data_IF_702558870455
#
_entry.id   IF_702558870455
#
_cell.length_a   1.000
_cell.length_b   1.000
_cell.length_c   1.000
_cell.angle_alpha   90.00
_cell.angle_beta   90.00
_cell.angle_gamma   90.00
#
_symmetry.space_group_name_H-M   'P 1'
#
loop_
_entity.id
_entity.type
_entity.pdbx_description
1 polymer ?
#
# COMPACT_ATOMS: atom_id res chain seq x y z
N UNK A 1 -4.96 -4.68 29.34
CA UNK A 1 -4.35 -3.88 27.90
C UNK A 1 -3.62 -3.05 28.34
N UNK A 2 -2.02 -2.43 28.44
CA UNK A 2 -1.13 -1.30 28.69
C UNK A 2 -1.97 -0.21 28.62
N UNK A 3 -2.32 0.32 26.86
CA UNK A 3 -2.99 1.68 26.66
C UNK A 3 -4.28 1.88 27.23
N UNK A 4 -4.61 0.61 27.59
CA UNK A 4 -6.13 0.61 28.21
C UNK A 4 -6.36 0.80 29.44
N UNK A 5 -5.20 0.44 30.30
CA UNK A 5 -4.98 0.40 31.76
C UNK A 5 -4.18 1.99 32.12
N UNK A 6 -3.90 2.93 31.60
CA UNK A 6 -3.02 3.66 31.67
C UNK A 6 -4.28 4.87 32.61
N UNK A 7 -3.28 5.95 33.24
CA UNK A 7 -4.72 6.31 34.56
C UNK A 7 -5.15 7.82 34.01
N UNK A 8 -6.67 7.82 34.41
CA UNK A 8 -7.27 8.99 33.99
C UNK A 8 -6.40 10.43 34.58
N UNK A 9 -6.38 11.13 33.11
CA UNK A 9 -5.55 11.87 32.80
C UNK A 9 -4.27 12.39 31.81
N UNK A 10 -3.93 10.54 31.85
CA UNK A 10 -2.47 10.76 31.17
C UNK A 10 -3.00 11.05 29.54
N UNK A 11 -1.84 11.21 28.96
CA UNK A 11 -1.80 11.93 27.42
C UNK A 11 -1.92 10.28 26.39
N UNK A 12 -3.21 9.78 26.23
CA UNK A 12 -2.71 8.77 25.82
C UNK A 12 -2.76 8.83 24.49
N UNK A 13 -2.59 9.95 23.79
CA UNK A 13 -2.08 10.69 22.29
C UNK A 13 -0.75 10.51 22.18
N UNK A 14 0.31 10.49 23.18
CA UNK A 14 1.29 10.83 23.19
C UNK A 14 1.45 9.36 23.28
N UNK A 15 1.25 8.51 24.35
CA UNK A 15 1.28 6.95 24.59
C UNK A 15 1.11 6.13 23.31
N UNK A 16 0.18 6.52 22.69
CA UNK A 16 -0.30 5.61 21.14
C UNK A 16 1.21 5.61 20.16
N UNK A 17 1.26 7.71 20.31
CA UNK A 17 2.26 7.90 19.15
C UNK A 17 3.60 6.98 19.59
N UNK A 18 4.31 6.75 21.05
CA UNK A 18 5.11 6.11 21.63
C UNK A 18 5.38 4.88 20.90
N UNK A 19 3.65 4.17 21.43
CA UNK A 19 4.05 2.59 20.77
C UNK A 19 3.91 2.27 19.24
N UNK A 20 3.57 3.18 18.45
CA UNK A 20 4.17 3.61 16.95
C UNK A 20 5.45 3.81 16.53
N UNK A 21 6.09 4.39 17.80
CA UNK A 21 7.50 4.69 17.70
C UNK A 21 8.34 3.42 18.02
N UNK A 22 8.14 2.74 19.20
CA UNK A 22 8.80 1.68 19.34
C UNK A 22 8.45 0.54 17.94
N UNK A 23 7.43 0.54 17.52
CA UNK A 23 6.91 -0.41 16.37
C UNK A 23 7.76 -0.75 14.96
N UNK A 24 8.21 1.36 15.04
CA UNK A 24 9.16 1.38 13.90
C UNK A 24 10.22 1.05 14.00
N UNK A 25 10.97 1.37 15.42
CA UNK A 25 12.34 0.64 15.89
C UNK A 25 12.68 -0.49 15.60
N UNK A 26 12.00 -1.38 15.86
CA UNK A 26 11.95 -2.72 15.64
C UNK A 26 11.64 -3.09 14.48
N UNK A 27 11.05 -2.17 13.23
CA UNK A 27 10.94 -2.51 11.90
C UNK A 27 11.41 -1.89 10.89
N UNK A 28 12.44 -1.90 10.03
CA UNK A 28 13.28 -0.97 9.44
C UNK A 28 12.54 -1.09 8.49
N UNK A 29 11.46 -1.51 7.80
CA UNK A 29 10.57 -1.47 7.04
C UNK A 29 9.22 -0.05 7.13
N UNK A 30 9.10 -0.21 8.63
CA UNK A 30 8.02 0.30 8.90
C UNK A 30 8.64 1.71 9.46
N UNK A 31 9.89 1.97 9.34
CA UNK A 31 10.57 3.26 9.74
C UNK A 31 9.73 4.28 8.63
N UNK A 32 9.19 5.85 9.64
CA UNK A 32 8.78 6.63 9.15
C UNK A 32 7.52 6.78 8.19
N UNK A 33 6.69 5.46 8.46
CA UNK A 33 5.61 4.17 8.18
C UNK A 33 4.25 4.76 9.09
N UNK A 34 4.30 4.48 10.37
CA UNK A 34 3.45 4.73 11.32
C UNK A 34 3.08 5.92 11.30
N UNK A 35 1.54 6.41 11.38
CA UNK A 35 1.15 7.69 11.83
C UNK A 35 1.40 8.11 13.15
N UNK A 36 2.08 9.56 13.60
CA UNK A 36 2.15 9.79 15.01
C UNK A 36 1.35 11.22 15.10
N UNK A 37 -0.04 11.08 14.62
CA UNK A 37 -0.30 12.55 14.87
C UNK A 37 -1.67 12.05 15.77
N UNK A 38 -1.82 11.10 16.86
CA UNK A 38 -2.75 10.45 17.59
C UNK A 38 -3.02 11.91 18.55
N UNK A 39 -1.98 12.58 18.94
CA UNK A 39 -2.43 14.18 19.83
C UNK A 39 -3.54 14.55 18.81
N UNK A 40 -3.77 14.85 18.33
CA UNK A 40 -4.59 15.64 17.75
C UNK A 40 -6.34 15.23 18.01
N UNK A 41 -6.47 14.00 18.23
CA UNK A 41 -7.55 13.17 18.71
C UNK A 41 -7.92 13.55 20.18
N UNK A 42 -9.61 13.77 20.56
CA UNK A 42 -9.56 13.53 22.11
C UNK A 42 -9.46 12.25 22.49
N UNK A 43 -8.87 12.52 24.03
CA UNK A 43 -8.75 11.18 24.77
C UNK A 43 -9.29 10.16 24.92
N UNK A 44 -11.36 10.80 25.06
CA UNK A 44 -12.11 10.05 24.88
C UNK A 44 -12.65 8.98 23.45
N UNK A 45 -12.21 9.35 22.56
CA UNK A 45 -12.05 9.26 21.19
C UNK A 45 -11.05 7.85 21.34
N UNK A 46 -9.88 8.02 21.77
CA UNK A 46 -9.08 6.91 21.86
C UNK A 46 -9.09 6.14 22.38
N UNK A 47 -9.34 6.03 23.40
CA UNK A 47 -10.24 4.95 25.09
C UNK A 47 -11.60 4.65 23.74
N UNK A 48 -12.49 5.12 23.41
CA UNK A 48 -13.39 4.28 22.49
C UNK A 48 -13.21 3.53 21.54
N UNK A 49 -11.94 3.85 20.98
CA UNK A 49 -11.17 2.81 19.37
C UNK A 49 -10.92 1.80 20.19
N UNK A 50 -9.76 2.40 21.44
CA UNK A 50 -8.76 0.98 21.87
C UNK A 50 -9.79 -0.24 22.36
N UNK A 51 -11.24 0.54 23.09
CA UNK A 51 -11.92 -0.69 23.65
C UNK A 51 -12.43 -1.17 22.62
N UNK A 52 -13.18 -0.67 21.73
CA UNK A 52 -13.57 -1.35 20.38
C UNK A 52 -12.49 -3.01 19.56
N UNK A 53 -10.90 -2.03 19.57
CA UNK A 53 -10.26 -2.82 18.92
C UNK A 53 -9.65 -3.72 19.94
N UNK A 54 -9.54 -3.63 21.24
CA UNK A 54 -9.30 -4.77 22.13
C UNK A 54 -10.54 -5.94 22.39
N UNK A 55 -11.93 -5.58 21.94
CA UNK A 55 -13.43 -6.06 22.03
C UNK A 55 -12.86 -7.50 20.75
N UNK A 56 -12.12 -7.18 19.96
CA UNK A 56 -12.13 -8.10 18.58
C UNK A 56 -11.42 -9.57 19.67
N UNK A 57 -10.68 -9.46 20.46
CA UNK A 57 -9.62 -10.62 21.14
C UNK A 57 -8.65 -10.88 20.03
N UNK A 58 -8.04 -11.84 20.71
CA UNK A 58 -7.15 -12.75 19.69
C UNK A 58 -7.93 -13.48 18.54
N UNK A 59 -7.87 -12.43 17.34
CA UNK A 59 -8.38 -13.30 15.64
C UNK A 59 -7.31 -13.86 15.34
N UNK A 60 -7.80 -15.04 14.94
CA UNK A 60 -6.81 -16.12 13.81
C UNK A 60 -6.68 -15.58 12.44
N UNK A 61 -5.47 -15.64 11.86
CA UNK A 61 -5.34 -16.08 10.32
C UNK A 61 -5.38 -13.90 10.21
N UNK A 62 -6.26 -14.05 8.56
CA UNK A 62 -5.90 -12.81 8.22
C UNK A 62 -7.16 -11.58 8.18
N UNK A 63 -7.63 -11.59 9.56
CA UNK A 63 -8.64 -10.82 10.06
C UNK A 63 -8.52 -9.34 10.20
N UNK A 64 -7.47 -9.16 10.73
CA UNK A 64 -6.74 -7.63 10.68
C UNK A 64 -6.44 -6.58 9.35
N UNK A 65 -6.16 -7.77 8.33
CA UNK A 65 -5.80 -7.67 6.98
C UNK A 65 -7.51 -7.48 6.04
N UNK A 66 -8.11 -8.12 6.24
CA UNK A 66 -9.40 -7.87 5.75
C UNK A 66 -10.07 -6.70 6.68
N UNK A 67 -10.33 -6.27 7.92
CA UNK A 67 -10.58 -5.29 8.66
C UNK A 67 -9.96 -3.57 7.31
N UNK A 68 -8.65 -3.83 7.52
CA UNK A 68 -7.69 -3.05 7.53
C UNK A 68 -7.64 -2.55 5.24
N UNK A 69 -8.34 -3.41 5.02
CA UNK A 69 -8.49 -3.21 3.18
C UNK A 69 -10.17 -3.19 3.38
N UNK A 70 -11.29 -3.60 3.98
CA UNK A 70 -12.39 -2.97 4.43
C UNK A 70 -12.30 -1.39 4.84
N UNK A 71 -11.82 -1.00 5.70
CA UNK A 71 -11.62 0.35 5.99
C UNK A 71 -10.61 1.51 4.70
N UNK A 72 -10.26 0.84 4.11
CA UNK A 72 -9.27 1.59 2.91
C UNK A 72 -9.96 1.50 1.73
N UNK A 73 -10.88 0.53 1.38
CA UNK A 73 -12.01 0.88 0.46
C UNK A 73 -13.09 1.75 0.80
N UNK A 74 -13.49 1.68 2.51
CA UNK A 74 -13.98 2.46 2.61
C UNK A 74 -13.85 4.32 2.50
N UNK A 75 -12.80 4.28 3.05
CA UNK A 75 -12.10 5.64 3.02
C UNK A 75 -12.22 6.20 1.38
N UNK A 76 -11.13 5.08 0.77
CA UNK A 76 -11.54 5.76 -0.29
C UNK A 76 -12.60 5.92 -1.28
N UNK A 77 -13.49 4.97 -0.97
CA UNK A 77 -15.62 5.40 -1.70
C UNK A 77 -15.82 6.81 -1.00
N UNK A 78 -15.11 7.38 0.13
CA UNK A 78 -15.85 8.50 0.76
C UNK A 78 -15.00 9.91 0.24
N UNK A 79 -13.36 9.25 -0.17
CA UNK A 79 -13.00 10.21 -0.59
C UNK A 79 -12.66 10.62 -2.28
N UNK A 80 -13.45 9.61 -2.89
CA UNK A 80 -13.33 9.60 -4.18
C UNK A 80 -14.74 9.94 -5.08
N UNK A 81 -16.43 10.55 -4.05
CA UNK A 81 -16.96 11.54 -4.08
C UNK A 81 -16.07 12.37 -4.28
N UNK A 82 -14.96 13.12 -4.39
CA UNK A 82 -14.19 14.28 -4.69
C UNK A 82 -13.24 14.27 -5.58
N UNK A 83 -12.77 13.11 -6.50
CA UNK A 83 -12.11 13.31 -7.71
C UNK A 83 -10.99 12.85 -7.50
N UNK A 84 -10.53 12.08 -6.74
CA UNK A 84 -9.42 11.70 -6.43
C UNK A 84 -9.02 10.46 -6.99
N UNK A 85 -7.10 9.56 -6.76
CA UNK A 85 -7.27 8.25 -7.04
C UNK A 85 -7.82 7.33 -6.86
N UNK A 86 -8.09 6.28 -7.76
CA UNK A 86 -9.21 5.15 -7.50
C UNK A 86 -8.49 4.35 -7.20
N UNK A 87 -9.69 4.16 -5.95
CA UNK A 87 -8.92 2.29 -5.05
C UNK A 87 -9.92 1.65 -6.36
N UNK A 88 -8.92 0.57 -7.45
CA UNK A 88 -9.62 -0.46 -7.93
C UNK A 88 -10.20 -1.67 -6.50
N UNK A 89 -11.34 -1.67 -7.33
CA UNK A 89 -12.45 -2.78 -6.58
C UNK A 89 -11.77 -4.14 -6.28
N UNK A 90 -11.92 -4.91 -5.53
CA UNK A 90 -11.17 -6.46 -5.31
C UNK A 90 -11.52 -6.76 -5.62
N UNK A 91 -12.88 -7.10 -6.54
CA UNK A 91 -13.12 -7.80 -7.48
C UNK A 91 -12.37 -7.85 -9.12
N UNK A 92 -11.97 -6.53 -9.07
CA UNK A 92 -11.22 -6.19 -10.38
C UNK A 92 -9.71 -6.52 -10.47
N UNK A 93 -9.12 -6.39 -9.05
CA UNK A 93 -7.88 -6.86 -8.65
C UNK A 93 -7.86 -8.65 -8.75
N UNK A 94 -8.65 -9.00 -7.92
CA UNK A 94 -8.55 -10.17 -7.99
C UNK A 94 -8.87 -11.45 -9.62
N UNK A 95 -9.41 -10.11 -10.68
CA UNK A 95 -9.90 -10.76 -11.57
C UNK A 95 -8.34 -10.76 -12.78
N UNK A 96 -7.82 -9.73 -12.24
CA UNK A 96 -6.43 -9.52 -13.11
C UNK A 96 -5.45 -10.42 -12.43
N UNK A 97 -5.06 -10.80 -11.14
CA UNK A 97 -4.29 -11.65 -10.28
C UNK A 97 -4.55 -13.39 -11.03
N UNK A 98 -6.16 -13.60 -11.22
CA UNK A 98 -6.01 -14.90 -11.46
C UNK A 98 -6.28 -15.36 -12.99
N UNK A 99 -5.77 -14.13 -13.81
CA UNK A 99 -5.44 -14.12 -15.14
C UNK A 99 -4.13 -14.13 -15.37
N UNK A 100 -3.09 -13.30 -14.67
CA UNK A 100 -1.66 -13.20 -14.65
C UNK A 100 -1.22 -14.40 -13.90
N UNK A 101 -2.18 -15.13 -12.96
CA UNK A 101 -1.33 -16.31 -12.35
C UNK A 101 0.07 -16.09 -11.73
N UNK A 102 0.14 -15.10 -11.16
CA UNK A 102 1.63 -14.87 -10.34
C UNK A 102 2.14 -15.72 -9.07
N UNK A 103 2.53 -16.66 -9.65
CA UNK A 103 2.44 -18.36 -8.63
C UNK A 103 3.95 -17.91 -8.03
N UNK A 104 4.70 -17.54 -8.31
CA UNK A 104 6.49 -17.24 -7.47
C UNK A 104 6.83 -15.73 -8.85
N UNK A 105 8.25 -15.11 -7.81
CA UNK A 105 9.08 -14.16 -9.03
C UNK A 105 8.71 -12.98 -8.23
N UNK A 106 8.96 -11.72 -9.05
CA UNK A 106 8.71 -10.85 -8.84
C UNK A 106 7.79 -9.46 -9.47
N UNK A 107 7.01 -9.64 -8.72
CA UNK A 107 5.82 -8.50 -9.34
C UNK A 107 5.66 -7.30 -8.89
N UNK A 108 5.19 -5.85 -9.93
CA UNK A 108 5.59 -5.41 -10.05
C UNK A 108 4.20 -4.02 -10.14
N UNK A 109 4.13 -2.93 -9.44
CA UNK A 109 3.08 -2.31 -9.93
C UNK A 109 3.72 -0.88 -10.03
N UNK A 110 3.50 -0.27 -11.38
CA UNK A 110 4.20 1.47 -11.14
C UNK A 110 3.36 2.34 -10.89
N UNK A 111 2.09 2.07 -10.69
CA UNK A 111 1.04 2.95 -9.67
C UNK A 111 0.34 2.53 -8.68
N UNK A 112 0.60 1.92 -8.05
CA UNK A 112 0.53 0.83 -6.98
C UNK A 112 -0.33 1.24 -5.77
N UNK A 113 -0.96 2.59 -5.96
CA UNK A 113 -1.65 2.84 -4.60
C UNK A 113 -1.30 2.30 -3.59
N UNK A 114 -2.84 2.21 -2.64
CA UNK A 114 -2.57 1.54 -1.73
C UNK A 114 -1.98 -0.10 -1.22
N UNK A 115 -1.22 -0.74 -2.06
CA UNK A 115 -1.09 -1.80 -2.33
C UNK A 115 -1.73 -3.12 -2.49
N UNK A 116 -3.07 -2.86 -3.33
CA UNK A 116 -4.29 -4.16 -3.25
C UNK A 116 -3.99 -5.02 -4.24
N UNK A 117 -3.06 -4.60 -5.33
CA UNK A 117 -2.61 -6.13 -5.85
C UNK A 117 -2.14 -6.74 -5.75
N UNK A 118 -0.87 -6.04 -4.52
CA UNK A 118 0.26 -7.11 -4.22
C UNK A 118 -0.62 -7.74 -2.67
N UNK A 119 -1.25 -7.28 -2.22
CA UNK A 119 -1.96 -8.20 -1.53
C UNK A 119 -3.08 -9.32 -1.81
N UNK A 120 -3.55 -8.86 -2.96
CA UNK A 120 -4.53 -10.03 -3.97
C UNK A 120 -3.60 -11.09 -4.47
N UNK A 121 -2.23 -10.50 -4.87
CA UNK A 121 -1.43 -11.68 -5.33
C UNK A 121 -0.88 -12.80 -4.41
N UNK A 122 -0.74 -12.33 -3.33
CA UNK A 122 -0.43 -12.92 -2.17
C UNK A 122 -1.33 -13.96 -1.73
N UNK A 123 -2.60 -13.48 -1.07
CA UNK A 123 -3.97 -14.13 -0.99
C UNK A 123 -4.11 -15.37 -2.47
N UNK A 124 -3.54 -15.10 -3.35
CA UNK A 124 -3.54 -15.97 -4.86
C UNK A 124 -2.50 -17.07 -4.42
N UNK A 125 -1.61 -17.00 -4.13
CA UNK A 125 -0.73 -17.61 -4.16
C UNK A 125 -0.93 -18.59 -2.58
N UNK A 126 -1.14 -17.84 -1.60
CA UNK A 126 -1.88 -19.09 -0.10
C UNK A 126 -2.85 -19.54 -0.35
N UNK A 127 -3.82 -19.54 -1.55
CA UNK A 127 -4.65 -20.24 -2.06
C UNK A 127 -4.27 -21.38 -2.61
N UNK A 128 -3.12 -21.41 -3.29
CA UNK A 128 -3.06 -21.98 -3.75
C UNK A 128 -1.55 -23.32 -3.12
N UNK A 129 -1.84 -23.21 -1.83
CA UNK A 129 -1.30 -24.41 -0.92
C UNK A 129 0.46 -24.05 -0.71
N UNK A 130 0.80 -22.26 -0.97
CA UNK A 130 2.50 -21.61 -1.11
C UNK A 130 2.40 -20.52 0.08
N UNK A 131 3.22 -20.17 0.23
CA UNK A 131 3.95 -19.06 0.95
C UNK A 131 4.39 -18.24 0.30
N UNK A 132 3.19 -16.85 0.21
CA UNK A 132 3.58 -16.01 -0.60
C UNK A 132 4.49 -14.87 -0.32
N UNK A 133 5.40 -15.10 0.68
CA UNK A 133 6.37 -14.50 1.07
C UNK A 133 7.38 -15.19 0.94
N UNK A 134 7.65 -16.04 0.77
CA UNK A 134 8.33 -16.94 0.11
C UNK A 134 8.64 -16.82 -1.20
N UNK A 135 7.76 -16.51 -1.90
CA UNK A 135 7.11 -17.11 -3.04
C UNK A 135 7.26 -15.62 -3.78
N UNK A 136 7.01 -14.88 -3.25
CA UNK A 136 6.48 -13.37 -4.21
C UNK A 136 8.23 -11.96 -3.58
N UNK A 137 8.49 -11.54 -4.45
CA UNK A 137 9.28 -10.17 -4.44
C UNK A 137 8.18 -8.85 -5.07
N UNK A 138 7.95 -7.99 -4.12
CA UNK A 138 7.58 -7.01 -4.38
C UNK A 138 7.55 -5.60 -4.53
N UNK A 139 8.01 -4.81 -5.82
CA UNK A 139 8.30 -3.47 -6.09
C UNK A 139 7.31 -2.76 -6.47
N UNK A 140 6.96 -1.76 -5.97
CA UNK A 140 5.47 -0.60 -6.25
C UNK A 140 6.67 1.15 -6.78
N UNK A 141 5.63 1.63 -7.26
CA UNK A 141 5.97 3.13 -6.81
C UNK A 141 4.26 3.55 -7.18
N UNK A 142 4.90 4.78 -6.33
CA UNK A 142 3.30 5.25 -6.14
C UNK A 142 3.69 7.23 -6.04
N UNK A 143 2.77 8.10 -6.25
CA UNK A 143 3.27 9.32 -6.65
C UNK A 143 2.95 10.17 -4.75
N UNK A 144 1.79 10.00 -4.09
CA UNK A 144 1.69 10.32 -3.06
C UNK A 144 2.36 9.73 -1.89
N UNK A 145 3.17 10.49 -1.46
CA UNK A 145 4.21 9.72 0.34
C UNK A 145 2.98 9.34 1.28
N UNK A 146 1.90 9.78 1.55
CA UNK A 146 0.78 8.77 2.56
C UNK A 146 0.31 8.01 2.06
N UNK A 147 -0.19 7.81 0.34
CA UNK A 147 -0.36 6.40 0.09
C UNK A 147 0.54 5.59 -0.11
N UNK A 148 2.00 5.83 -0.22
CA UNK A 148 3.12 4.79 -0.01
C UNK A 148 3.17 4.31 1.13
N UNK A 149 2.52 5.04 2.24
CA UNK A 149 2.89 5.19 3.91
C UNK A 149 1.33 3.85 3.83
N UNK A 150 0.59 4.24 2.89
CA UNK A 150 -0.69 3.09 3.26
C UNK A 150 -0.78 2.08 2.46
N UNK A 151 0.27 1.91 1.62
CA UNK A 151 0.84 0.37 0.70
C UNK A 151 1.43 -0.09 2.02
N UNK A 152 2.52 0.22 2.32
CA UNK A 152 3.43 -0.42 3.35
C UNK A 152 2.64 -1.26 4.49
N UNK A 153 1.69 -0.09 5.09
CA UNK A 153 0.95 -0.54 6.38
C UNK A 153 0.52 -1.36 5.82
N UNK A 154 -0.19 -1.56 4.12
CA UNK A 154 -1.25 -3.16 3.98
C UNK A 154 -0.35 -4.10 3.77
N UNK A 155 0.83 -4.26 3.60
CA UNK A 155 1.98 -5.29 2.92
C UNK A 155 1.81 -5.84 4.41
N UNK A 156 2.42 -5.19 5.28
CA UNK A 156 2.88 -5.42 6.70
C UNK A 156 1.77 -6.29 7.47
N UNK A 157 0.50 -5.41 7.47
CA UNK A 157 -0.61 -6.21 7.76
C UNK A 157 -0.68 -7.46 7.38
N UNK A 158 -0.70 -7.92 5.82
CA UNK A 158 -0.61 -9.43 5.89
C UNK A 158 0.34 -10.04 5.64
N UNK A 159 1.43 -9.79 6.72
CA UNK A 159 2.74 -10.20 6.47
C UNK A 159 3.95 -10.33 5.36
N UNK A 160 3.70 -9.44 4.26
CA UNK A 160 4.37 -9.35 3.21
C UNK A 160 5.23 -8.10 3.52
N UNK A 161 6.19 -8.49 2.82
CA UNK A 161 7.09 -7.00 2.70
C UNK A 161 7.30 -6.72 1.12
N UNK A 162 8.03 -5.69 0.63
CA UNK A 162 7.98 -4.75 -0.66
C UNK A 162 8.65 -3.50 -1.06
N UNK A 163 9.57 -3.25 -1.95
CA UNK A 163 9.91 -1.77 -2.31
C UNK A 163 9.01 -1.27 -2.54
N UNK A 164 8.30 -0.52 -2.15
CA UNK A 164 7.21 0.93 -2.26
C UNK A 164 8.42 2.13 -1.95
N UNK A 165 8.21 2.59 -3.42
CA UNK A 165 8.66 3.68 -3.38
C UNK A 165 7.98 5.35 -3.75
N UNK A 166 8.11 5.69 -2.67
CA UNK A 166 7.47 7.47 -3.73
C UNK A 166 7.99 7.89 -5.03
N UNK A 167 7.51 7.97 -6.06
CA UNK A 167 7.96 8.73 -7.18
C UNK A 167 7.03 8.46 -8.13
N UNK A 168 7.13 9.68 -9.10
CA UNK A 168 6.41 10.05 -10.07
C UNK A 168 7.18 8.93 -11.60
N UNK A 169 6.09 7.83 -11.60
CA UNK A 169 6.89 6.70 -13.09
C UNK A 169 6.78 7.38 -14.50
N UNK A 170 6.16 8.82 -14.16
CA UNK A 170 6.45 9.15 -15.75
C UNK A 170 7.93 10.25 -15.92
N UNK A 171 8.56 10.48 -14.76
CA UNK A 171 10.08 11.46 -14.79
C UNK A 171 10.52 10.33 -14.12
N UNK A 172 10.68 9.32 -13.34
CA UNK A 172 11.43 8.47 -12.71
C UNK A 172 11.44 7.03 -12.84
N UNK A 173 12.10 6.21 -12.78
CA UNK A 173 12.26 4.72 -12.57
C UNK A 173 13.25 4.33 -11.64
N UNK A 174 12.51 4.74 -10.11
CA UNK A 174 13.35 3.78 -9.18
C UNK A 174 13.88 2.42 -8.74
N UNK A 175 12.72 1.36 -9.61
CA UNK A 175 13.29 0.18 -10.24
C UNK A 175 13.80 -0.02 -10.91
N UNK A 176 14.42 0.54 -12.12
CA UNK A 176 15.13 0.27 -13.18
C UNK A 176 14.10 -0.89 -14.18
N UNK A 177 13.00 -0.69 -14.18
CA UNK A 177 12.05 -1.25 -14.70
C UNK A 177 12.19 -1.55 -17.06
N UNK A 178 12.69 -0.92 -16.86
CA UNK A 178 13.03 -0.90 -18.58
C UNK A 178 14.43 -0.57 -18.39
N UNK A 179 15.16 -0.08 -17.92
CA UNK A 179 16.57 0.65 -18.10
C UNK A 179 17.71 -0.41 -17.21
N UNK A 180 18.14 -1.19 -17.51
CA UNK A 180 19.37 -2.24 -16.70
C UNK A 180 18.88 -3.80 -16.67
N UNK A 181 19.16 -4.21 -15.79
CA UNK A 181 19.34 -5.78 -15.62
C UNK A 181 18.53 -5.84 -14.06
N UNK A 182 18.24 -4.79 -13.45
CA UNK A 182 17.64 -4.86 -12.02
C UNK A 182 16.41 -5.31 -11.44
N UNK A 183 15.50 -4.09 -12.66
CA UNK A 183 14.57 -3.81 -12.51
C UNK A 183 13.09 -5.02 -13.83
N UNK A 184 13.74 -6.07 -14.31
CA UNK A 184 13.14 -7.26 -14.72
C UNK A 184 11.95 -7.66 -13.84
N UNK A 185 11.03 -7.44 -14.24
CA UNK A 185 9.92 -8.16 -13.44
C UNK A 185 9.01 -9.23 -13.81
N UNK A 186 8.57 -10.61 -13.43
CA UNK A 186 7.83 -11.62 -14.01
C UNK A 186 6.68 -11.16 -14.31
N UNK A 187 6.23 -10.06 -13.30
CA UNK A 187 4.61 -9.59 -13.33
C UNK A 187 4.65 -8.65 -13.51
N UNK A 188 3.79 -7.89 -14.35
CA UNK A 188 3.57 -6.25 -14.12
C UNK A 188 1.74 -5.85 -14.19
N UNK A 189 1.27 -5.49 -13.44
CA UNK A 189 0.02 -5.39 -13.37
C UNK A 189 -0.28 -4.00 -12.46
N UNK A 190 -1.71 -2.85 -13.15
CA UNK A 190 -1.39 -1.55 -12.76
C UNK A 190 -3.16 -1.88 -12.45
N UNK A 191 -3.35 -0.40 -12.27
CA UNK A 191 -4.83 0.43 -12.34
C UNK A 191 -3.99 1.89 -12.56
N UNK A 192 -3.39 2.28 -13.25
CA UNK A 192 -3.12 3.57 -13.11
C UNK A 192 -4.22 5.22 -13.15
N UNK A 193 -4.05 5.91 -12.64
CA UNK A 193 -5.07 6.87 -13.09
C UNK A 193 -5.70 7.02 -13.94
N UNK A 194 -6.88 7.36 -14.35
CA UNK A 194 -7.45 7.72 -15.93
C UNK A 194 -7.62 9.49 -15.91
N UNK A 195 -6.86 9.10 -17.69
CA UNK A 195 -6.86 10.56 -18.24
C UNK A 195 -6.04 11.66 -17.82
N UNK A 196 -5.25 11.12 -17.22
CA UNK A 196 -3.88 11.80 -16.76
C UNK A 196 -3.42 12.89 -17.97
N UNK A 197 -3.16 14.44 -17.38
CA UNK A 197 -2.86 15.67 -18.57
C UNK A 197 -1.89 16.28 -17.97
N UNK A 198 -1.16 17.14 -18.55
CA UNK A 198 0.00 17.49 -18.00
C UNK A 198 1.14 16.84 -17.95
N UNK A 199 0.99 15.96 -18.68
CA UNK A 199 2.73 14.89 -18.45
C UNK A 199 3.50 15.92 -19.53
N UNK A 200 4.79 16.53 -19.06
CA UNK A 200 5.75 17.03 -19.57
C UNK A 200 6.64 16.54 -20.66
N UNK A 201 5.91 16.33 -21.97
CA UNK A 201 6.45 15.88 -22.88
C UNK A 201 7.84 15.88 -23.46
N UNK A 202 8.32 17.45 -23.05
CA UNK A 202 10.02 17.27 -23.21
C UNK A 202 11.07 16.56 -22.37
N UNK A 203 10.30 16.68 -21.13
CA UNK A 203 11.06 15.48 -19.68
C UNK A 203 11.34 14.62 -20.69
N UNK A 204 10.23 14.23 -20.85
CA UNK A 204 10.02 12.40 -21.42
C UNK A 204 10.64 12.23 -22.74
N UNK A 205 10.88 13.02 -23.69
CA UNK A 205 11.16 12.73 -25.55
C UNK A 205 11.92 11.77 -25.70
N UNK A 206 13.29 11.54 -24.66
CA UNK A 206 14.76 10.77 -24.81
C UNK A 206 14.38 9.83 -24.04
N UNK A 207 13.47 9.58 -23.45
CA UNK A 207 13.12 8.53 -22.07
C UNK A 207 13.22 6.81 -22.93
N UNK A 208 13.90 5.94 -22.83
CA UNK A 208 13.39 4.82 -23.48
C UNK A 208 12.56 3.91 -23.14
N UNK A 209 11.67 4.56 -22.00
CA UNK A 209 10.74 3.41 -21.83
C UNK A 209 9.57 4.02 -23.24
N UNK A 210 9.68 5.39 -23.35
CA UNK A 210 8.75 5.08 -25.15
C UNK A 210 9.46 4.71 -26.21
N UNK A 211 9.77 3.44 -26.44
CA UNK A 211 9.97 3.00 -27.46
C UNK A 211 9.24 3.23 -28.76
N UNK A 212 7.90 3.83 -28.96
CA UNK A 212 6.74 3.45 -29.95
C UNK A 212 6.56 4.42 -29.65
N UNK A 213 7.19 6.32 -29.29
CA UNK A 213 6.62 7.45 -29.42
C UNK A 213 6.10 7.37 -27.61
N UNK A 214 5.69 9.51 -27.55
CA UNK A 214 4.95 9.65 -26.44
C UNK A 214 3.89 9.09 -26.69
N UNK A 215 3.15 8.88 -25.82
CA UNK A 215 1.39 8.83 -25.71
C UNK A 215 0.76 10.41 -25.76
N UNK A 216 -0.48 10.17 -26.76
CA UNK A 216 -1.11 11.43 -26.93
C UNK A 216 -2.18 11.57 -25.90
N UNK A 217 -3.14 12.83 -26.08
CA UNK A 217 -3.76 12.77 -25.17
C UNK A 217 -5.63 12.11 -25.66
N UNK A 218 -5.45 11.45 -27.01
CA UNK A 218 -6.63 11.22 -27.93
C UNK A 218 -6.74 10.22 -28.03
N UNK A 219 -7.02 9.51 -26.71
CA UNK A 219 -7.44 8.23 -26.84
C UNK A 219 -8.72 8.13 -25.89
#
# INVERSE_FOLDING_TARGET
SYLLDLAEGQDLGKAVNEAMAAVEAENEELKGVLPRSYGRLPNTVLVELLRVLNGLGEVEGDAFGKIYEYFLGKFALAEGQKGGVFYTPTSIVKLIVEIIEPFHGKIFDPACGSGGMFVQSAQFVTRHQKRAAEELTVFGTEKANDTVKLAKMNLAVHGLSGDIRESNTYYEDPHKAVVGNTGRFDFVMANPPFNVSGVDKERVKDDPRFPFGIPTTDN
#
